data_IF_948357566113
#
_entry.id   IF_948357566113
#
_cell.length_a   1.000
_cell.length_b   1.000
_cell.length_c   1.000
_cell.angle_alpha   90.00
_cell.angle_beta   90.00
_cell.angle_gamma   90.00
#
_symmetry.space_group_name_H-M   'P 1'
#
loop_
_entity.id
_entity.type
_entity.pdbx_description
1 polymer ?
#
# COMPACT_ATOMS: atom_id res chain seq x y z
N UNK A 1 -15.52 17.22 -9.30
CA UNK A 1 -14.51 16.27 -9.23
C UNK A 1 -14.63 15.21 -7.82
N UNK A 2 -14.86 15.47 -6.37
CA UNK A 2 -14.99 14.94 -5.24
C UNK A 2 -16.66 14.14 -5.57
N UNK A 3 -17.13 14.38 -6.57
CA UNK A 3 -18.45 13.55 -6.69
C UNK A 3 -18.14 12.42 -7.38
N UNK A 4 -17.29 12.19 -8.31
CA UNK A 4 -16.82 10.78 -8.66
C UNK A 4 -16.53 9.56 -7.94
N UNK A 5 -15.83 9.88 -7.08
CA UNK A 5 -15.34 9.06 -6.07
C UNK A 5 -16.31 8.16 -5.32
N UNK A 6 -17.46 8.90 -5.10
CA UNK A 6 -18.39 8.60 -4.06
C UNK A 6 -19.48 7.91 -5.20
N UNK A 7 -19.58 8.00 -6.12
CA UNK A 7 -20.03 7.50 -7.29
C UNK A 7 -19.71 5.61 -8.00
N UNK A 8 -18.55 5.07 -7.57
CA UNK A 8 -17.78 3.92 -8.14
C UNK A 8 -18.21 3.55 -6.61
N UNK A 9 -19.39 2.67 -6.82
CA UNK A 9 -19.30 1.36 -5.65
C UNK A 9 -18.63 0.68 -5.70
N UNK A 10 -18.06 0.18 -7.57
CA UNK A 10 -16.94 -0.51 -7.62
C UNK A 10 -16.24 -1.10 -8.64
N UNK A 11 -15.69 0.56 -8.80
CA UNK A 11 -14.86 0.77 -9.77
C UNK A 11 -13.98 2.14 -8.95
N UNK A 12 -12.76 2.22 -9.52
CA UNK A 12 -12.00 3.50 -9.35
C UNK A 12 -11.25 3.54 -10.42
N UNK A 13 -10.76 5.16 -10.07
CA UNK A 13 -9.84 5.87 -11.14
C UNK A 13 -8.37 5.78 -10.43
N UNK A 14 -7.85 5.19 -11.61
CA UNK A 14 -6.13 5.91 -11.64
C UNK A 14 -5.48 6.67 -12.48
N UNK A 15 -5.28 7.83 -11.19
CA UNK A 15 -4.39 9.26 -12.44
C UNK A 15 -3.07 8.76 -12.66
N UNK A 16 -2.51 8.02 -13.89
CA UNK A 16 -1.02 8.00 -14.75
C UNK A 16 -0.78 8.98 -15.06
N UNK A 17 0.82 10.04 -15.03
CA UNK A 17 1.01 10.64 -15.85
C UNK A 17 1.84 10.07 -17.00
N UNK A 18 1.41 10.65 -18.32
CA UNK A 18 1.61 10.10 -19.51
C UNK A 18 3.51 10.09 -19.76
N UNK A 19 4.31 9.44 -19.77
CA UNK A 19 5.68 9.42 -19.52
C UNK A 19 5.71 10.15 -21.23
N UNK A 20 4.89 10.22 -22.11
CA UNK A 20 5.22 10.58 -23.76
C UNK A 20 5.33 12.45 -23.92
N UNK A 21 4.66 12.69 -22.70
CA UNK A 21 4.49 14.18 -22.71
C UNK A 21 4.95 15.05 -21.60
N UNK A 22 6.60 15.72 -22.28
CA UNK A 22 7.23 16.52 -21.60
C UNK A 22 6.40 18.13 -21.38
N UNK A 23 5.67 18.19 -21.87
CA UNK A 23 5.39 19.82 -22.24
C UNK A 23 4.23 19.75 -21.46
N UNK A 24 3.27 19.21 -21.25
CA UNK A 24 1.91 19.47 -20.70
C UNK A 24 1.66 18.09 -19.70
N UNK A 25 1.04 18.20 -18.05
CA UNK A 25 0.80 17.71 -17.43
C UNK A 25 -0.65 16.71 -17.56
N UNK A 26 -0.65 16.28 -19.10
CA UNK A 26 -1.39 14.96 -19.14
C UNK A 26 -1.69 13.62 -18.43
N UNK A 27 -2.40 13.94 -17.22
CA UNK A 27 -2.81 13.01 -16.81
C UNK A 27 -3.83 12.34 -17.34
N UNK A 28 -3.38 10.41 -17.62
CA UNK A 28 -4.65 9.63 -17.90
C UNK A 28 -5.13 9.10 -17.36
N UNK A 29 -6.18 9.62 -17.28
CA UNK A 29 -7.55 8.27 -16.22
C UNK A 29 -7.49 7.33 -16.77
N UNK A 30 -7.26 6.34 -15.96
CA UNK A 30 -7.13 4.93 -16.22
C UNK A 30 -8.44 4.36 -15.23
N UNK A 31 -9.22 3.62 -16.00
CA UNK A 31 -10.31 2.85 -14.96
C UNK A 31 -10.06 1.20 -15.68
N UNK A 32 -10.22 1.11 -14.32
CA UNK A 32 -10.39 -1.26 -14.68
C UNK A 32 -11.24 -1.18 -15.74
N UNK A 33 -11.55 -1.85 -16.73
CA UNK A 33 -12.54 -2.05 -17.72
C UNK A 33 -13.77 -2.40 -17.19
N UNK A 34 -15.06 -1.86 -17.72
CA UNK A 34 -16.39 -1.80 -17.16
C UNK A 34 -16.65 -3.51 -16.81
N UNK A 35 -16.16 -4.21 -17.22
CA UNK A 35 -16.34 -5.45 -16.57
C UNK A 35 -15.71 -6.04 -15.35
N UNK A 36 -14.68 -5.19 -14.84
CA UNK A 36 -14.02 -5.71 -13.64
C UNK A 36 -14.88 -4.85 -12.52
N UNK A 37 -15.47 -5.85 -11.70
CA UNK A 37 -15.91 -5.31 -10.47
C UNK A 37 -15.31 -5.71 -9.23
N UNK A 38 -14.53 -4.79 -8.75
CA UNK A 38 -13.86 -4.70 -7.28
C UNK A 38 -14.75 -5.42 -6.39
N UNK A 39 -15.91 -5.23 -6.45
CA UNK A 39 -16.87 -5.27 -5.09
C UNK A 39 -17.40 -6.43 -5.28
N UNK A 40 -17.74 -6.85 -6.40
CA UNK A 40 -18.08 -8.28 -6.93
C UNK A 40 -16.77 -9.51 -6.62
N UNK A 41 -15.65 -8.84 -7.21
CA UNK A 41 -14.45 -9.85 -6.72
C UNK A 41 -13.78 -9.63 -5.02
N UNK A 42 -14.08 -9.24 -4.32
CA UNK A 42 -14.27 -8.70 -2.84
C UNK A 42 -15.43 -9.78 -1.98
N UNK A 43 -16.43 -9.63 -2.61
CA UNK A 43 -17.95 -10.34 -2.06
C UNK A 43 -17.19 -11.64 -2.20
N UNK A 44 -17.20 -12.05 -3.50
CA UNK A 44 -16.56 -13.36 -3.97
C UNK A 44 -15.64 -13.99 -3.39
N UNK A 45 -14.64 -13.29 -2.88
CA UNK A 45 -13.64 -13.83 -1.91
C UNK A 45 -13.98 -13.73 -0.37
N UNK A 46 -14.75 -12.84 0.15
CA UNK A 46 -15.46 -12.77 1.70
C UNK A 46 -16.00 -13.73 1.79
N UNK A 47 -16.78 -14.29 0.68
CA UNK A 47 -18.40 -15.41 0.87
C UNK A 47 -17.91 -16.71 0.92
N UNK A 48 -16.78 -17.35 0.99
CA UNK A 48 -15.82 -18.84 0.89
C UNK A 48 -15.55 -18.85 2.15
N UNK A 49 -14.94 -17.98 3.58
CA UNK A 49 -14.74 -18.31 4.25
C UNK A 49 -13.34 -19.21 5.20
N UNK A 50 -12.62 -19.23 3.85
CA UNK A 50 -11.44 -20.14 4.01
C UNK A 50 -10.31 -18.93 4.04
N UNK A 51 -9.14 -19.36 5.21
CA UNK A 51 -8.23 -18.77 5.13
C UNK A 51 -7.14 -18.82 3.98
N UNK A 52 -7.36 -19.80 3.67
CA UNK A 52 -6.65 -19.81 2.30
C UNK A 52 -6.69 -19.23 1.59
N UNK A 53 -6.10 -18.73 0.59
CA UNK A 53 -6.28 -17.87 -0.92
C UNK A 53 -6.75 -18.59 -2.21
N UNK A 54 -8.33 -18.48 -2.30
CA UNK A 54 -9.28 -18.85 -2.86
C UNK A 54 -8.78 -18.71 -4.45
N UNK A 55 -8.92 -19.96 -5.04
CA UNK A 55 -8.72 -19.85 -6.77
C UNK A 55 -9.29 -18.71 -7.43
N UNK A 56 -9.19 -17.50 -7.53
CA UNK A 56 -9.30 -16.80 -8.71
C UNK A 56 -10.03 -17.18 -9.58
N UNK A 57 -10.78 -16.54 -10.16
CA UNK A 57 -11.67 -17.07 -11.13
C UNK A 57 -11.14 -16.58 -12.55
N UNK A 58 -11.09 -17.64 -13.22
CA UNK A 58 -10.37 -17.14 -14.40
C UNK A 58 -10.43 -15.86 -15.56
N UNK A 59 -12.42 -15.44 -15.50
CA UNK A 59 -12.18 -13.67 -16.36
C UNK A 59 -11.44 -12.66 -15.19
N UNK A 60 -11.32 -13.07 -13.58
CA UNK A 60 -10.78 -11.70 -12.96
C UNK A 60 -9.38 -12.29 -12.57
N UNK A 61 -8.96 -12.98 -13.10
CA UNK A 61 -7.14 -13.44 -13.08
C UNK A 61 -7.08 -12.47 -14.59
N UNK A 62 -7.92 -13.69 -15.93
CA UNK A 62 -7.60 -12.62 -16.84
C UNK A 62 -7.77 -10.53 -16.70
N UNK A 63 -8.61 -10.32 -16.26
CA UNK A 63 -8.61 -8.90 -15.96
C UNK A 63 -7.31 -8.17 -14.95
N UNK A 64 -7.03 -8.89 -14.26
CA UNK A 64 -5.51 -8.90 -13.30
C UNK A 64 -4.34 -8.59 -13.54
N UNK A 65 -4.37 -9.53 -14.82
CA UNK A 65 -3.20 -9.83 -15.60
C UNK A 65 -3.32 -8.49 -16.77
N UNK A 66 -4.42 -8.02 -17.44
CA UNK A 66 -4.57 -7.11 -18.44
C UNK A 66 -4.19 -5.76 -17.35
N UNK A 67 -4.11 -5.49 -16.21
CA UNK A 67 -4.12 -4.57 -15.54
C UNK A 67 -2.24 -4.09 -14.93
N UNK A 68 -1.84 -5.37 -14.83
CA UNK A 68 -0.33 -5.53 -14.95
C UNK A 68 0.03 -5.29 -16.07
N UNK A 69 0.07 -5.78 -17.09
CA UNK A 69 0.56 -5.28 -18.08
C UNK A 69 0.48 -3.61 -18.77
N UNK A 70 -1.04 -3.45 -18.90
CA UNK A 70 -0.91 -2.05 -19.16
C UNK A 70 -0.65 -1.12 -18.13
N UNK A 71 -0.23 -1.15 -16.84
CA UNK A 71 -0.13 -0.11 -16.09
C UNK A 71 1.37 -0.25 -15.26
N UNK A 72 1.74 -1.61 -14.73
CA UNK A 72 3.08 -1.99 -14.81
C UNK A 72 4.01 -2.41 -15.81
N UNK A 73 3.40 -2.45 -16.85
CA UNK A 73 4.20 -3.07 -17.83
C UNK A 73 4.94 -4.47 -17.75
N UNK A 74 4.50 -5.37 -16.71
CA UNK A 74 4.96 -6.45 -16.68
C UNK A 74 3.57 -7.64 -17.57
N UNK A 75 4.34 -8.84 -17.73
CA UNK A 75 3.87 -9.66 -18.69
C UNK A 75 2.89 -10.64 -17.82
N UNK A 76 3.81 -11.21 -16.82
CA UNK A 76 3.14 -12.18 -15.42
C UNK A 76 3.54 -11.98 -14.40
N UNK A 77 2.59 -12.44 -13.42
CA UNK A 77 2.78 -12.15 -11.98
C UNK A 77 3.55 -13.54 -11.69
N UNK A 78 4.71 -12.95 -10.82
CA UNK A 78 5.62 -14.08 -10.54
C UNK A 78 5.05 -14.50 -9.07
N UNK A 79 5.59 -16.21 -8.92
CA UNK A 79 5.38 -16.77 -8.08
C UNK A 79 4.97 -16.24 -6.69
N UNK A 80 3.65 -16.74 -6.03
CA UNK A 80 3.13 -15.66 -4.57
C UNK A 80 2.92 -14.60 -4.54
N UNK A 81 3.01 -13.86 -5.63
CA UNK A 81 2.58 -12.39 -6.00
C UNK A 81 0.94 -11.99 -6.02
N UNK A 82 0.74 -13.00 -7.00
CA UNK A 82 -1.12 -12.93 -6.98
C UNK A 82 -1.90 -13.51 -5.37
N UNK A 83 -1.31 -14.58 -5.33
CA UNK A 83 -1.66 -14.88 -3.75
C UNK A 83 -1.71 -14.26 -3.04
N UNK A 84 -0.69 -13.20 -2.89
CA UNK A 84 -0.50 -11.62 -1.94
C UNK A 84 -1.58 -11.18 -2.49
N UNK A 85 -1.75 -10.72 -3.41
CA UNK A 85 -2.97 -9.46 -3.93
C UNK A 85 -3.48 -9.98 -3.13
N UNK A 86 -4.64 -11.25 -4.00
CA UNK A 86 -5.83 -11.85 -3.90
C UNK A 86 -5.94 -11.39 -2.11
N UNK A 87 -5.47 -11.96 -1.12
CA UNK A 87 -5.61 -11.82 0.33
C UNK A 87 -5.86 -10.14 0.43
N UNK A 88 -4.72 -9.57 -0.10
CA UNK A 88 -4.88 -8.17 0.71
C UNK A 88 -6.11 -7.30 -0.05
N UNK A 89 -6.59 -7.72 -1.22
CA UNK A 89 -7.59 -7.22 -1.49
C UNK A 89 -9.17 -7.99 -0.80
N UNK A 90 -9.19 -9.15 -0.17
CA UNK A 90 -10.00 -9.13 0.81
C UNK A 90 -9.82 -8.63 2.24
N UNK A 91 -8.65 -7.61 2.11
CA UNK A 91 -8.71 -6.59 3.70
C UNK A 91 -8.17 -7.87 4.60
N UNK A 92 -7.50 -8.90 4.31
CA UNK A 92 -7.00 -9.73 5.69
C UNK A 92 -5.53 -9.11 5.91
N UNK A 93 -4.99 -9.17 7.19
CA UNK A 93 -3.63 -9.07 7.32
C UNK A 93 -2.58 -9.87 7.06
N UNK A 94 -1.55 -9.88 6.52
CA UNK A 94 -1.01 -11.00 5.93
C UNK A 94 0.63 -10.55 6.02
N UNK A 95 1.18 -11.74 6.54
CA UNK A 95 2.96 -11.78 6.63
C UNK A 95 3.42 -12.08 5.00
N UNK A 96 4.19 -11.94 4.43
CA UNK A 96 4.95 -11.97 3.25
C UNK A 96 6.09 -12.32 3.49
N UNK A 97 6.35 -13.58 3.24
CA UNK A 97 7.98 -14.11 3.12
C UNK A 97 8.21 -13.97 1.35
N UNK A 98 8.59 -13.26 0.75
CA UNK A 98 9.28 -13.62 -0.09
C UNK A 98 10.41 -12.89 -0.60
N UNK A 99 11.71 -13.45 -0.91
CA UNK A 99 13.20 -13.14 -1.11
C UNK A 99 13.43 -11.78 -1.79
N UNK A 100 14.33 -11.42 -1.67
CA UNK A 100 14.93 -10.21 -1.77
C UNK A 100 15.19 -10.07 -3.42
N UNK A 101 14.65 -8.94 -4.43
CA UNK A 101 14.17 -9.03 -5.66
C UNK A 101 13.00 -9.66 -6.09
N UNK A 102 12.31 -10.29 -5.76
CA UNK A 102 10.75 -10.82 -5.11
C UNK A 102 9.54 -10.51 -5.78
N UNK A 103 10.09 -9.23 -6.03
CA UNK A 103 8.71 -8.26 -6.65
C UNK A 103 8.26 -8.08 -4.99
N UNK A 104 8.08 -8.12 -4.18
CA UNK A 104 7.17 -7.45 -2.95
C UNK A 104 6.65 -6.30 -3.48
N UNK A 105 7.67 -5.10 -3.65
CA UNK A 105 6.72 -3.98 -4.29
C UNK A 105 5.48 -3.75 -4.59
N UNK A 106 5.85 -4.50 -5.76
CA UNK A 106 5.40 -4.77 -7.05
C UNK A 106 3.34 -5.32 -6.23
N UNK A 107 3.46 -6.63 -5.18
CA UNK A 107 1.96 -6.79 -4.57
C UNK A 107 1.31 -5.43 -3.61
N UNK A 108 2.10 -4.92 -2.85
CA UNK A 108 1.53 -3.63 -2.13
C UNK A 108 0.79 -2.80 -3.25
N UNK A 109 1.83 -2.05 -3.95
CA UNK A 109 1.66 -1.56 -5.59
C UNK A 109 0.46 -1.24 -6.27
N UNK A 110 0.07 -2.78 -6.42
CA UNK A 110 -0.70 -3.25 -7.23
C UNK A 110 -2.18 -3.50 -6.65
N UNK A 111 -2.04 -3.90 -5.13
CA UNK A 111 -3.33 -4.05 -4.02
C UNK A 111 -3.67 -2.40 -4.20
N UNK A 112 -2.39 -1.69 -3.65
CA UNK A 112 -3.09 -0.14 -2.95
C UNK A 112 -3.75 0.31 -4.57
N UNK A 113 -3.39 0.01 -5.67
CA UNK A 113 -4.11 1.29 -6.73
C UNK A 113 -5.42 0.37 -7.53
N UNK A 114 -5.47 -0.92 -6.39
CA UNK A 114 -7.23 -1.33 -6.96
C UNK A 114 -8.08 -1.33 -5.57
N UNK A 115 -7.27 -0.44 -4.42
CA UNK A 115 -8.48 -0.14 -3.61
C UNK A 115 -8.65 1.42 -3.62
N UNK A 116 -9.73 1.84 -2.40
CA UNK A 116 -9.87 3.63 -2.86
C UNK A 116 -9.07 3.66 -1.56
N UNK A 117 -8.46 4.84 -1.60
CA UNK A 117 -7.50 5.61 -0.49
C UNK A 117 -6.37 5.35 -0.77
N UNK A 118 -5.63 5.87 0.33
CA UNK A 118 -4.36 5.87 0.25
C UNK A 118 -3.27 4.74 1.14
N UNK A 119 -2.38 4.00 0.53
CA UNK A 119 -1.72 3.07 0.86
C UNK A 119 -0.31 3.89 1.21
N UNK A 120 -0.28 3.57 2.73
CA UNK A 120 0.56 3.96 3.36
C UNK A 120 1.68 2.48 3.86
N UNK A 121 3.16 3.04 3.38
CA UNK A 121 4.19 2.38 3.27
C UNK A 121 5.18 2.81 4.15
N UNK A 122 5.77 2.12 4.93
CA UNK A 122 6.52 2.19 6.41
C UNK A 122 7.83 1.44 5.90
N UNK A 123 8.57 1.77 5.66
CA UNK A 123 10.59 1.58 5.22
C UNK A 123 11.28 1.64 6.10
N UNK A 124 12.35 0.83 6.58
CA UNK A 124 13.34 1.16 7.48
C UNK A 124 14.72 2.43 6.67
N UNK A 125 14.39 2.18 5.92
CA UNK A 125 15.60 2.46 4.79
C UNK A 125 15.09 3.43 3.58
N UNK A 126 15.54 4.90 4.21
CA UNK A 126 15.48 6.28 3.51
C UNK A 126 15.95 6.28 1.82
N UNK A 127 16.69 5.84 1.53
CA UNK A 127 17.34 5.58 0.50
C UNK A 127 16.49 4.81 -0.22
N UNK A 128 15.76 3.85 -0.04
CA UNK A 128 14.65 2.83 -1.07
C UNK A 128 13.32 3.63 -0.84
N UNK A 129 13.22 4.24 0.11
CA UNK A 129 11.77 5.24 0.03
C UNK A 129 12.15 5.82 -1.28
N UNK A 130 13.19 6.82 -1.03
CA UNK A 130 13.45 7.76 -2.61
C UNK A 130 13.12 7.23 -4.05
N UNK A 131 14.02 5.58 -3.76
CA UNK A 131 14.22 4.88 -5.28
C UNK A 131 12.32 4.54 -5.58
N UNK A 132 11.90 3.90 -4.08
CA UNK A 132 10.55 3.68 -4.76
C UNK A 132 9.42 4.64 -5.34
N UNK A 133 9.99 6.15 -4.67
CA UNK A 133 8.91 6.93 -5.20
C UNK A 133 9.39 7.64 -6.75
N UNK A 134 10.37 7.44 -6.70
CA UNK A 134 11.31 7.96 -8.55
C UNK A 134 10.43 6.71 -9.63
N UNK A 135 10.79 5.68 -8.84
CA UNK A 135 10.02 4.60 -9.87
C UNK A 135 9.00 4.67 -10.56
N UNK A 136 8.12 4.83 -9.24
CA UNK A 136 6.58 5.12 -9.39
C UNK A 136 6.20 5.97 -10.77
N UNK A 137 7.29 7.59 -10.18
CA UNK A 137 6.95 8.97 -10.76
C UNK A 137 7.12 8.15 -12.50
N UNK A 138 8.68 7.79 -12.44
CA UNK A 138 8.82 7.06 -13.89
C UNK A 138 8.01 6.09 -14.72
N UNK A 139 6.98 5.36 -13.48
CA UNK A 139 6.33 4.54 -14.39
C UNK A 139 4.61 5.96 -14.75
N UNK A 140 5.20 6.79 -14.21
CA UNK A 140 3.73 7.91 -14.18
C UNK A 140 2.70 7.70 -13.64
N UNK A 141 3.20 7.29 -12.01
CA UNK A 141 2.48 7.83 -10.87
C UNK A 141 2.51 8.94 -10.30
N UNK A 142 1.99 9.92 -10.53
CA UNK A 142 2.67 10.91 -9.89
C UNK A 142 1.99 11.62 -8.71
N UNK A 143 1.41 11.09 -7.82
CA UNK A 143 0.75 10.82 -7.08
C UNK A 143 1.51 9.91 -5.85
N UNK A 144 2.60 9.83 -5.71
CA UNK A 144 3.48 8.83 -4.94
C UNK A 144 4.29 9.98 -4.18
N UNK A 145 4.21 10.37 -2.58
CA UNK A 145 4.85 11.15 -1.49
C UNK A 145 5.60 10.19 -0.69
N UNK A 146 6.51 11.21 -0.16
CA UNK A 146 7.39 10.35 1.23
C UNK A 146 7.61 12.04 2.01
N UNK A 147 7.64 11.04 3.48
CA UNK A 147 8.18 12.11 4.42
C UNK A 147 9.43 11.41 5.06
N UNK A 148 10.64 11.84 4.74
CA UNK A 148 11.59 11.60 5.32
C UNK A 148 12.44 12.32 6.03
N UNK A 149 13.83 12.21 6.71
CA UNK A 149 14.27 13.24 7.15
C UNK A 149 15.06 14.27 6.17
N UNK A 150 15.19 13.76 5.47
CA UNK A 150 16.15 14.42 3.87
C UNK A 150 14.81 15.69 3.60
N UNK A 151 14.22 15.60 3.81
CA UNK A 151 13.40 17.11 3.69
C UNK A 151 13.44 17.86 4.48
N UNK A 152 14.02 19.10 4.04
CA UNK A 152 14.05 20.48 4.85
C UNK A 152 12.51 20.87 5.79
N UNK A 153 12.25 21.77 7.09
CA UNK A 153 11.22 21.81 7.32
C UNK A 153 10.59 22.62 6.51
N UNK A 154 10.63 23.08 5.42
CA UNK A 154 9.69 23.59 4.49
C UNK A 154 9.07 23.11 4.25
N UNK A 155 9.79 21.53 3.38
CA UNK A 155 9.29 20.96 2.53
C UNK A 155 8.29 19.59 3.28
N UNK A 156 8.81 19.72 4.55
CA UNK A 156 8.23 18.42 4.99
C UNK A 156 6.82 18.86 5.38
N UNK A 157 6.75 20.28 5.45
CA UNK A 157 5.43 20.82 6.37
C UNK A 157 4.28 20.84 4.97
N UNK A 158 5.08 21.14 3.56
CA UNK A 158 4.31 20.91 2.80
C UNK A 158 4.01 19.46 2.49
N UNK A 159 4.36 18.52 2.38
CA UNK A 159 4.35 16.98 1.90
C UNK A 159 3.46 16.48 3.13
N UNK A 160 3.02 17.09 4.47
CA UNK A 160 2.51 16.80 5.35
C UNK A 160 1.19 17.36 5.23
N UNK A 161 1.14 18.40 4.31
CA UNK A 161 -0.26 19.06 3.41
C UNK A 161 -0.77 18.30 2.62
N UNK A 162 -0.17 18.10 2.00
CA UNK A 162 -0.47 16.97 0.80
C UNK A 162 -0.67 15.64 1.56
N UNK A 163 -0.29 14.88 2.44
CA UNK A 163 -0.76 13.94 2.88
C UNK A 163 -2.21 13.94 3.40
N UNK A 164 -2.40 14.95 4.39
CA UNK A 164 -3.38 15.31 5.12
C UNK A 164 -5.25 16.04 4.17
N UNK A 165 -4.24 16.34 2.96
CA UNK A 165 -5.34 16.98 1.90
C UNK A 165 -5.81 15.32 0.92
N UNK A 166 -5.69 13.66 1.07
CA UNK A 166 -5.19 12.57 0.12
C UNK A 166 -4.83 12.79 -1.21
N UNK A 167 -4.01 14.07 -1.29
CA UNK A 167 -2.96 13.97 -2.43
C UNK A 167 -2.45 12.71 -3.04
N UNK A 168 -2.01 11.83 -2.47
CA UNK A 168 -0.96 10.44 -2.72
C UNK A 168 -2.12 9.54 -2.86
N UNK A 169 -1.71 8.21 -3.79
CA UNK A 169 -2.04 6.98 -3.48
C UNK A 169 -0.94 6.08 -2.81
N UNK A 170 0.16 6.88 -2.71
CA UNK A 170 1.14 6.20 -1.64
C UNK A 170 1.97 7.27 -1.14
N UNK A 171 1.98 6.33 0.45
CA UNK A 171 2.91 7.46 1.18
C UNK A 171 3.72 6.50 2.05
N UNK A 172 4.95 7.41 1.57
CA UNK A 172 6.59 6.31 2.02
C UNK A 172 6.62 7.02 3.27
N UNK A 173 7.10 6.41 4.61
CA UNK A 173 7.80 6.96 5.81
C UNK A 173 8.43 5.91 6.33
N UNK A 174 9.58 6.86 7.03
CA UNK A 174 10.52 6.25 7.55
C UNK A 174 9.45 5.74 9.11
N UNK A 175 10.07 4.58 9.78
CA UNK A 175 9.26 4.13 11.01
C UNK A 175 9.07 4.83 12.27
N UNK A 176 9.84 5.77 12.57
CA UNK A 176 10.21 6.35 13.71
C UNK A 176 9.46 8.05 13.19
N UNK A 177 8.41 7.92 12.02
CA UNK A 177 7.60 9.14 12.19
C UNK A 177 6.20 8.38 12.20
N UNK A 178 5.83 7.61 12.73
CA UNK A 178 4.54 6.94 13.04
C UNK A 178 4.87 7.12 14.76
N UNK A 179 5.49 7.71 15.43
CA UNK A 179 6.08 8.25 16.92
C UNK A 179 5.90 9.67 16.79
N UNK A 180 5.81 10.22 15.87
CA UNK A 180 5.64 11.76 16.03
C UNK A 180 4.42 12.29 15.33
N UNK A 181 4.13 13.25 16.89
CA UNK A 181 2.55 14.40 16.89
C UNK A 181 2.19 14.84 15.79
N UNK A 182 3.30 15.51 15.26
CA UNK A 182 2.43 16.31 14.09
C UNK A 182 2.36 15.05 12.73
N UNK A 183 3.07 14.30 12.70
CA UNK A 183 2.38 12.81 11.62
C UNK A 183 1.12 12.52 12.01
N UNK A 184 1.17 11.65 13.37
CA UNK A 184 -0.44 11.38 13.52
C UNK A 184 -1.23 12.34 13.43
N UNK A 185 -1.17 13.69 13.71
CA UNK A 185 -2.63 14.34 13.29
C UNK A 185 -2.88 14.79 11.92
N UNK A 186 -1.69 14.31 10.75
CA UNK A 186 -1.90 14.76 10.00
C UNK A 186 -2.38 13.08 9.05
N UNK A 187 -2.46 12.10 9.78
CA UNK A 187 -3.10 10.59 9.44
C UNK A 187 -4.19 10.79 10.06
N UNK A 188 -4.78 11.23 11.12
CA UNK A 188 -6.37 11.31 11.35
C UNK A 188 -6.99 12.14 10.36
N UNK A 189 -6.35 13.42 10.04
CA UNK A 189 -7.22 14.67 9.35
C UNK A 189 -6.91 13.75 7.59
N UNK A 190 -6.34 13.12 7.37
CA UNK A 190 -6.37 11.88 6.18
C UNK A 190 -7.61 11.05 5.89
N UNK A 191 -7.46 10.15 7.34
CA UNK A 191 -8.73 9.52 7.41
C UNK A 191 -9.66 9.85 7.61
N UNK A 192 -10.22 11.17 8.71
CA UNK A 192 -11.65 11.70 8.37
C UNK A 192 -11.73 11.82 7.02
N UNK A 193 -11.02 11.79 5.89
CA UNK A 193 -11.70 12.19 4.69
C UNK A 193 -11.73 11.04 3.68
N UNK A 194 -10.39 10.43 3.80
CA UNK A 194 -10.22 9.36 2.84
C UNK A 194 -9.68 8.15 3.40
N UNK A 195 -10.04 6.95 3.49
CA UNK A 195 -8.98 5.51 4.13
C UNK A 195 -7.87 5.42 3.84
N UNK A 196 -7.16 4.91 5.18
CA UNK A 196 -6.15 4.07 4.67
C UNK A 196 -6.59 2.33 3.93
N UNK A 197 -6.30 2.84 2.71
CA UNK A 197 -6.24 1.75 2.20
C UNK A 197 -5.68 0.22 2.19
N UNK A 198 -4.70 0.56 2.50
CA UNK A 198 -3.47 -0.79 3.36
C UNK A 198 -2.19 -0.27 3.66
N UNK A 199 -1.80 -0.46 5.12
CA UNK A 199 -0.88 -0.16 5.69
C UNK A 199 0.04 -1.41 5.81
N UNK A 200 1.42 -1.06 5.06
CA UNK A 200 2.65 -1.95 4.24
C UNK A 200 3.90 -1.52 5.26
N UNK A 201 4.30 -2.94 6.23
CA UNK A 201 5.95 -2.80 6.80
C UNK A 201 6.15 -3.80 6.17
N UNK A 202 7.51 -2.70 5.07
CA UNK A 202 8.72 -3.38 5.36
C UNK A 202 10.12 -3.38 5.90
N UNK A 203 10.67 -4.63 5.63
CA UNK A 203 11.39 -5.25 6.41
C UNK A 203 10.70 -5.60 7.92
N UNK A 204 9.47 -6.17 7.56
CA UNK A 204 9.04 -6.32 8.50
C UNK A 204 9.28 -7.39 9.84
N UNK A 205 10.76 -7.85 9.60
CA UNK A 205 12.16 -8.73 10.24
C UNK A 205 12.54 -7.67 11.22
N UNK A 206 12.36 -6.82 11.40
CA UNK A 206 13.02 -5.51 12.59
C UNK A 206 12.66 -5.10 13.70
N UNK A 207 11.10 -5.89 13.48
CA UNK A 207 10.40 -6.23 14.73
C UNK A 207 11.18 -6.77 15.98
N UNK A 208 11.76 -8.02 15.56
CA UNK A 208 12.32 -9.26 16.40
C UNK A 208 13.81 -8.98 17.26
N UNK A 209 13.61 -8.82 18.37
CA UNK A 209 14.73 -8.85 19.20
C UNK A 209 15.93 -9.53 18.58
N UNK A 210 15.36 -11.34 17.73
CA UNK A 210 16.02 -12.23 17.36
C UNK A 210 16.13 -12.03 15.73
N UNK A 211 16.13 -10.95 15.15
CA UNK A 211 16.51 -10.38 13.94
C UNK A 211 17.59 -10.05 14.25
N UNK A 212 18.53 -9.75 12.66
CA UNK A 212 19.54 -9.31 12.57
C UNK A 212 19.72 -7.96 12.53
N UNK A 213 18.76 -6.86 12.54
CA UNK A 213 18.36 -5.78 12.11
C UNK A 213 17.05 -5.45 12.88
N UNK A 214 17.42 -5.54 14.54
CA UNK A 214 16.33 -4.88 15.10
C UNK A 214 16.00 -3.71 15.36
N UNK A 215 14.89 -3.44 15.60
CA UNK A 215 14.60 -1.75 15.25
C UNK A 215 14.24 -1.05 16.28
N UNK A 216 13.71 -0.15 17.03
CA UNK A 216 12.61 -0.39 18.32
C UNK A 216 11.69 0.60 17.77
N UNK A 217 11.98 1.60 16.51
CA UNK A 217 11.02 2.45 16.10
C UNK A 217 9.87 1.20 15.16
N UNK A 218 10.10 0.00 15.16
CA UNK A 218 9.40 -0.76 14.69
C UNK A 218 8.11 -1.46 16.09
N UNK A 219 8.48 -1.41 16.65
CA UNK A 219 8.15 -1.83 18.21
C UNK A 219 6.23 -0.72 18.22
N UNK A 220 5.38 -0.96 18.43
CA UNK A 220 3.83 -1.02 18.42
C UNK A 220 3.29 -0.20 17.02
N UNK A 221 3.71 -0.34 15.88
CA UNK A 221 3.92 0.12 14.59
C UNK A 221 2.02 -0.78 14.70
N UNK A 222 1.80 -1.59 14.83
CA UNK A 222 0.44 -2.01 14.30
C UNK A 222 -0.57 -1.39 15.81
N UNK A 223 -0.52 -1.32 16.23
CA UNK A 223 -1.08 -0.19 17.90
C UNK A 223 -1.01 1.35 17.11
N UNK A 224 0.04 1.61 16.05
CA UNK A 224 -0.28 3.09 16.09
C UNK A 224 -0.89 2.94 14.80
N UNK A 225 -0.75 2.13 13.77
CA UNK A 225 -1.44 1.81 12.84
C UNK A 225 -3.19 1.62 13.37
N UNK A 226 -3.49 0.97 14.13
CA UNK A 226 -5.41 0.76 14.31
C UNK A 226 -5.48 1.91 14.66
N UNK A 227 -4.52 2.80 15.79
CA UNK A 227 -5.09 4.17 16.54
C UNK A 227 -5.46 5.16 15.39
N UNK A 228 -4.11 4.95 14.49
CA UNK A 228 -3.99 6.32 13.79
C UNK A 228 -4.97 6.67 12.20
N UNK A 229 -5.18 5.34 11.80
CA UNK A 229 -5.00 4.62 10.52
C UNK A 229 -6.34 4.07 10.52
N UNK A 230 -7.43 3.71 11.36
CA UNK A 230 -9.01 3.32 11.38
C UNK A 230 -9.77 4.50 10.89
N UNK A 231 -10.68 4.41 10.11
CA UNK A 231 -12.17 4.57 10.04
C UNK A 231 -12.70 5.10 11.00
N UNK A 232 -12.86 5.90 12.07
CA UNK A 232 -13.82 6.36 12.78
C UNK A 232 -13.80 5.70 13.94
N UNK A 233 -12.43 5.19 14.26
CA UNK A 233 -11.71 4.54 15.55
C UNK A 233 -12.07 2.78 15.70
N UNK A 234 -12.93 2.51 14.72
CA UNK A 234 -13.59 1.03 14.58
C UNK A 234 -12.60 0.31 13.51
N UNK A 235 -12.42 0.51 12.49
CA UNK A 235 -12.06 -0.42 10.94
C UNK A 235 -10.14 0.21 10.98
N UNK A 236 -9.71 -0.35 11.15
CA UNK A 236 -8.17 -0.60 10.58
C UNK A 236 -8.16 -1.34 9.55
N UNK A 237 -6.60 -0.29 8.95
CA UNK A 237 -6.80 -0.71 7.18
C UNK A 237 -6.14 -2.11 7.67
N UNK A 238 -6.04 -2.98 6.44
CA UNK A 238 -5.68 -4.40 6.79
C UNK A 238 -4.01 -4.00 6.48
N UNK A 239 -3.46 -4.82 6.97
CA UNK A 239 -1.73 -4.26 7.58
C UNK A 239 -0.89 -5.46 6.89
N UNK A 240 0.02 -5.25 6.19
CA UNK A 240 1.09 -6.41 5.73
C UNK A 240 2.25 -6.21 5.71
N UNK A 241 2.67 -7.34 6.39
CA UNK A 241 4.61 -7.30 6.69
C UNK A 241 4.99 -8.01 5.86
N UNK A 242 6.08 -7.30 5.14
CA UNK A 242 6.93 -8.11 4.27
C UNK A 242 8.14 -8.15 4.58
N UNK A 243 9.09 -9.30 4.33
CA UNK A 243 10.45 -9.47 5.02
C UNK A 243 11.09 -10.51 3.63
N UNK A 244 12.12 -10.32 3.45
CA UNK A 244 13.11 -11.43 2.33
C UNK A 244 13.41 -12.75 3.43
N UNK A 245 13.35 -12.65 4.64
CA UNK A 245 14.23 -13.89 5.48
C UNK A 245 13.71 -13.59 6.68
N UNK A 246 12.83 -14.33 7.24
CA UNK A 246 12.52 -14.85 8.29
C UNK A 246 13.03 -16.25 9.34
N UNK A 247 13.07 -16.51 10.65
CA UNK A 247 13.12 -17.71 11.06
C UNK A 247 11.82 -18.10 11.51
N UNK A 248 11.30 -18.80 12.29
CA UNK A 248 10.14 -18.95 12.73
C UNK A 248 9.90 -18.51 14.11
N UNK A 249 10.86 -18.27 15.01
CA UNK A 249 10.53 -17.24 15.76
C UNK A 249 10.12 -15.67 15.67
N UNK A 250 11.37 -15.29 14.30
CA UNK A 250 10.97 -14.08 13.72
C UNK A 250 9.82 -13.70 13.51
N UNK A 251 8.78 -14.85 12.69
CA UNK A 251 7.41 -14.58 12.39
C UNK A 251 6.86 -14.69 13.16
N UNK A 252 6.70 -15.31 14.46
CA UNK A 252 5.86 -15.22 15.61
C UNK A 252 5.85 -13.84 16.01
N UNK A 253 6.96 -13.32 16.29
CA UNK A 253 7.12 -11.83 16.76
C UNK A 253 6.53 -10.74 15.81
N UNK A 254 6.78 -10.94 14.67
CA UNK A 254 6.12 -9.76 13.41
C UNK A 254 4.18 -10.46 13.21
N UNK A 255 3.51 -11.09 13.99
CA UNK A 255 2.54 -11.70 13.93
C UNK A 255 2.10 -10.74 15.38
N UNK A 256 2.40 -11.38 16.27
CA UNK A 256 2.24 -10.37 17.59
C UNK A 256 2.43 -9.00 17.68
N UNK A 257 3.15 -8.49 16.46
CA UNK A 257 3.39 -7.64 16.85
C UNK A 257 2.42 -6.09 15.80
N UNK A 258 2.01 -7.12 14.53
CA UNK A 258 0.95 -6.60 13.62
C UNK A 258 -0.45 -7.03 13.80
N UNK A 259 -0.56 -7.94 14.60
CA UNK A 259 -2.18 -7.95 15.34
C UNK A 259 -2.45 -6.90 16.36
#
# INVERSE_FOLDING_TARGET
KENNLKRIKSKYWVRLRSSKCHKENRAMLWSPPAKYDLKQFEDALRSQGTDDPLPIPKKIHKSLKYFLKTVFRKNEFWDGQLMVITRLLQGKNTIVLLPTGGGKSLTYQFSGLLQPGTALIIDPLVALINDQVANLNQMGFDRAGYISSLLDASEREIELQKVAKGSYYYVFVAPERMQMENFRSQLRALVAKFPISLAVIDEAHCVSEWGHDFRPSYLHLGLNINKYCSVDGETPPPVVGLTGTASFAVLTDIQIELE
#
